data_IF_293120550332
#
_entry.id   IF_293120550332
#
_cell.length_a   1.000
_cell.length_b   1.000
_cell.length_c   1.000
_cell.angle_alpha   90.00
_cell.angle_beta   90.00
_cell.angle_gamma   90.00
#
_symmetry.space_group_name_H-M   'P 1'
#
loop_
_entity.id
_entity.type
_entity.pdbx_description
1 polymer ?
#
# COMPACT_ATOMS: atom_id res chain seq x y z
N UNK A 1 75.48 14.59 83.07
CA UNK A 1 75.19 13.71 81.84
C UNK A 1 74.39 12.84 82.00
N UNK A 2 73.44 13.00 81.34
CA UNK A 2 71.65 12.01 81.69
C UNK A 2 71.96 10.26 81.59
N UNK A 3 71.76 10.00 83.01
CA UNK A 3 72.07 8.58 83.36
C UNK A 3 70.78 7.60 81.60
N UNK A 4 70.16 7.86 81.34
CA UNK A 4 69.22 7.67 80.58
C UNK A 4 68.95 8.21 79.14
N UNK A 5 70.55 8.76 79.29
CA UNK A 5 70.73 9.24 77.39
C UNK A 5 71.41 7.67 76.58
N UNK A 6 72.32 6.87 77.64
CA UNK A 6 73.15 6.11 77.46
C UNK A 6 71.98 4.74 76.89
N UNK A 7 70.97 4.32 78.05
CA UNK A 7 70.20 3.44 77.53
C UNK A 7 68.95 3.35 76.32
N UNK A 8 69.10 4.91 76.10
CA UNK A 8 68.44 5.04 74.63
C UNK A 8 68.72 5.00 73.18
N UNK A 9 70.36 5.39 73.68
CA UNK A 9 71.36 5.28 71.96
C UNK A 9 71.88 3.94 72.26
N UNK A 10 71.60 2.82 72.77
CA UNK A 10 71.70 1.20 72.77
C UNK A 10 71.14 0.77 71.90
N UNK A 11 69.17 1.27 72.12
CA UNK A 11 68.01 0.79 72.23
C UNK A 11 67.89 1.02 70.70
N UNK A 12 68.53 2.44 70.11
CA UNK A 12 68.26 2.95 68.82
C UNK A 12 69.52 1.90 67.73
N UNK A 13 70.72 1.79 68.38
CA UNK A 13 71.29 0.95 67.34
C UNK A 13 71.14 -0.54 67.52
N UNK A 14 70.81 -0.99 68.35
CA UNK A 14 69.62 -2.59 68.43
C UNK A 14 68.99 -2.47 67.38
N UNK A 15 68.00 -1.51 67.60
CA UNK A 15 67.26 -1.25 66.49
C UNK A 15 67.05 -0.76 65.09
N UNK A 16 68.40 -0.29 64.93
CA UNK A 16 69.09 0.05 63.49
C UNK A 16 69.93 -1.25 63.13
N UNK A 17 70.00 -2.37 63.88
CA UNK A 17 70.59 -3.69 63.55
C UNK A 17 69.53 -4.35 63.02
N UNK A 18 68.31 -4.56 63.95
CA UNK A 18 67.08 -5.09 63.86
C UNK A 18 66.60 -4.80 62.15
N UNK A 19 66.68 -3.74 61.64
CA UNK A 19 66.23 -2.95 60.68
C UNK A 19 66.72 -3.42 59.28
N UNK A 20 67.79 -3.88 59.44
CA UNK A 20 68.65 -4.16 58.30
C UNK A 20 67.87 -5.10 57.04
N UNK A 21 67.84 -6.51 57.84
CA UNK A 21 67.28 -7.04 57.45
C UNK A 21 65.40 -7.08 56.87
N UNK A 22 64.93 -6.26 57.55
CA UNK A 22 63.67 -5.92 56.58
C UNK A 22 64.09 -4.84 55.57
N UNK A 23 64.78 -4.22 55.77
CA UNK A 23 65.15 -3.08 54.35
C UNK A 23 65.69 -4.26 53.46
N UNK A 24 66.19 -4.62 53.38
CA UNK A 24 67.23 -5.77 52.42
C UNK A 24 65.61 -6.56 52.11
N UNK A 25 64.57 -7.07 52.77
CA UNK A 25 63.48 -7.70 52.05
C UNK A 25 62.74 -6.17 51.21
N UNK A 26 62.42 -5.41 51.58
CA UNK A 26 61.48 -4.15 51.03
C UNK A 26 62.69 -3.75 49.44
N UNK A 27 64.10 -3.73 49.76
CA UNK A 27 64.93 -3.18 48.31
C UNK A 27 64.94 -4.52 47.64
N UNK A 28 64.68 -6.08 47.91
CA UNK A 28 64.83 -7.01 46.99
C UNK A 28 64.31 -7.58 46.32
N UNK A 29 62.85 -8.06 47.43
CA UNK A 29 61.78 -8.89 46.99
C UNK A 29 60.22 -8.47 47.01
N UNK A 30 60.45 -6.96 47.59
CA UNK A 30 58.89 -6.39 47.79
C UNK A 30 59.24 -5.12 46.93
N UNK A 31 60.26 -4.50 46.36
CA UNK A 31 60.52 -3.48 45.04
C UNK A 31 60.06 -4.14 43.65
N UNK A 32 59.98 -5.42 43.62
CA UNK A 32 59.90 -6.58 41.98
C UNK A 32 57.98 -6.50 42.23
N UNK A 33 57.56 -6.02 43.44
CA UNK A 33 55.92 -6.39 43.22
C UNK A 33 55.76 -4.77 42.62
N UNK A 34 54.43 -4.74 41.87
CA UNK A 34 53.77 -3.67 41.69
C UNK A 34 53.56 -3.09 42.88
N UNK A 35 53.61 -0.98 42.76
CA UNK A 35 53.60 -0.64 43.92
C UNK A 35 52.19 -0.28 44.36
N UNK A 36 51.57 -0.61 43.56
CA UNK A 36 49.65 -1.19 44.37
C UNK A 36 49.23 -3.00 44.63
N UNK A 37 50.51 -3.50 44.88
CA UNK A 37 50.11 -4.98 45.01
C UNK A 37 49.80 -5.01 46.78
N UNK A 38 48.87 -5.90 47.14
CA UNK A 38 48.20 -6.43 47.88
C UNK A 38 49.53 -6.39 48.98
N UNK A 39 49.62 -7.41 49.11
CA UNK A 39 51.38 -8.10 49.87
C UNK A 39 52.35 -7.09 49.54
N UNK A 40 52.48 -6.09 48.68
CA UNK A 40 53.16 -4.85 49.08
C UNK A 40 52.82 -3.63 50.29
N UNK A 41 51.14 -3.36 49.74
CA UNK A 41 51.03 -2.28 50.91
C UNK A 41 50.77 -2.65 52.03
N UNK A 42 49.81 -3.60 52.56
CA UNK A 42 50.48 -4.69 53.57
C UNK A 42 51.50 -4.42 54.36
N UNK A 43 52.82 -4.89 53.77
CA UNK A 43 53.96 -4.62 54.07
C UNK A 43 54.38 -3.67 54.51
N UNK A 44 54.27 -2.64 53.57
CA UNK A 44 54.73 -0.63 53.70
C UNK A 44 54.16 -0.81 54.81
N UNK A 45 52.89 -0.64 54.58
CA UNK A 45 51.99 -0.28 56.11
C UNK A 45 52.13 -0.73 57.67
N UNK A 46 52.36 -2.07 57.49
CA UNK A 46 53.02 -2.64 59.05
C UNK A 46 54.75 -2.33 59.19
N UNK A 47 55.54 -1.99 58.49
CA UNK A 47 56.58 -1.16 58.47
C UNK A 47 56.05 -0.12 58.94
N UNK A 48 54.82 0.60 58.36
CA UNK A 48 55.45 1.97 58.50
C UNK A 48 54.88 2.35 60.05
N UNK A 49 54.12 1.85 60.71
CA UNK A 49 53.40 1.68 62.23
C UNK A 49 54.34 1.38 62.91
N UNK A 50 55.12 0.27 62.63
CA UNK A 50 56.11 -0.16 63.85
C UNK A 50 57.47 0.92 63.47
N UNK A 51 57.81 1.67 62.30
CA UNK A 51 58.43 2.76 62.69
C UNK A 51 57.83 3.52 63.28
N UNK A 52 56.89 4.22 63.33
CA UNK A 52 56.17 5.26 63.74
C UNK A 52 56.46 5.15 65.10
N UNK A 53 55.48 3.71 65.49
CA UNK A 53 55.77 3.22 67.41
C UNK A 53 57.09 3.48 67.88
N UNK A 54 58.03 2.78 67.33
CA UNK A 54 59.59 2.68 67.65
C UNK A 54 60.26 4.11 67.92
N UNK A 55 60.12 5.10 66.77
CA UNK A 55 60.30 6.40 66.72
C UNK A 55 59.70 7.25 67.77
N UNK A 56 58.25 7.16 67.87
CA UNK A 56 57.75 7.71 68.84
C UNK A 56 58.14 7.49 70.38
N UNK A 57 58.42 6.01 70.33
CA UNK A 57 59.10 5.33 72.27
C UNK A 57 60.18 5.86 72.16
N UNK A 58 61.56 5.83 71.17
CA UNK A 58 62.45 6.56 70.92
C UNK A 58 62.97 7.97 71.12
N UNK A 59 62.23 9.05 70.65
CA UNK A 59 62.25 10.18 70.69
C UNK A 59 63.14 10.12 69.47
N UNK A 60 62.61 9.24 68.46
CA UNK A 60 63.24 9.53 67.19
C UNK A 60 62.34 10.06 66.14
N UNK A 61 62.49 11.42 65.87
CA UNK A 61 61.28 12.50 64.81
C UNK A 61 61.96 11.84 63.37
N UNK A 62 63.04 11.21 63.13
CA UNK A 62 63.21 11.34 61.78
C UNK A 62 62.88 9.61 61.54
N UNK A 63 62.78 8.74 62.64
CA UNK A 63 61.84 7.28 61.96
C UNK A 63 60.80 7.62 62.29
N UNK A 64 59.95 8.09 63.25
CA UNK A 64 58.59 7.91 63.10
C UNK A 64 57.87 8.99 62.22
N UNK A 65 58.65 10.37 61.79
CA UNK A 65 57.73 10.90 60.34
C UNK A 65 58.08 9.64 58.80
N UNK A 66 59.13 8.77 58.83
CA UNK A 66 59.19 7.96 57.86
C UNK A 66 58.51 7.11 58.29
N UNK A 67 57.97 6.71 58.83
CA UNK A 67 56.90 5.72 59.40
C UNK A 67 55.26 5.99 59.03
N UNK A 68 54.96 7.33 59.75
CA UNK A 68 53.80 8.27 59.45
C UNK A 68 53.51 8.35 57.87
N UNK A 69 54.40 8.87 57.22
CA UNK A 69 54.48 8.56 55.80
C UNK A 69 54.79 7.52 54.86
N UNK A 70 54.68 6.13 55.12
CA UNK A 70 54.48 5.31 55.05
C UNK A 70 53.79 5.12 54.66
N UNK A 71 53.14 4.92 55.89
CA UNK A 71 51.08 4.55 56.39
C UNK A 71 50.74 5.50 55.30
N UNK A 72 50.67 6.74 55.68
CA UNK A 72 49.97 7.61 54.98
C UNK A 72 49.92 7.65 53.19
N UNK A 73 51.27 6.77 52.29
CA UNK A 73 50.99 6.56 51.27
C UNK A 73 50.41 5.11 50.70
N UNK A 74 50.69 4.37 51.45
CA UNK A 74 50.02 3.29 51.39
C UNK A 74 48.44 3.01 51.79
N UNK A 75 47.84 3.49 52.73
CA UNK A 75 46.44 3.88 52.26
C UNK A 75 45.96 4.79 51.33
N UNK A 76 46.96 5.72 51.26
CA UNK A 76 46.19 6.86 49.93
C UNK A 76 46.15 6.20 48.56
N UNK A 77 47.12 4.59 48.15
CA UNK A 77 47.54 4.08 47.07
C UNK A 77 46.35 2.84 47.21
N UNK A 78 45.89 2.50 48.37
CA UNK A 78 44.27 1.26 48.84
C UNK A 78 43.74 2.41 48.17
N UNK A 79 43.33 3.23 48.78
CA UNK A 79 42.03 3.77 48.46
C UNK A 79 42.19 4.73 46.82
N UNK A 80 43.17 4.45 45.93
CA UNK A 80 43.25 5.13 44.49
C UNK A 80 42.92 3.95 43.62
N UNK A 81 43.39 2.60 43.72
CA UNK A 81 42.74 1.78 43.40
C UNK A 81 41.49 1.67 43.56
N UNK A 82 40.79 1.42 44.72
CA UNK A 82 39.30 1.12 45.16
C UNK A 82 38.50 2.33 44.58
N UNK A 83 38.75 3.40 44.23
CA UNK A 83 38.33 4.90 43.84
C UNK A 83 38.47 4.23 42.08
N UNK A 84 39.59 3.77 41.06
CA UNK A 84 40.17 3.19 40.04
C UNK A 84 38.70 1.71 39.55
N UNK A 85 39.19 1.23 40.44
CA UNK A 85 38.07 -0.07 40.07
C UNK A 85 36.71 0.34 40.22
N UNK A 86 36.19 1.01 41.09
CA UNK A 86 34.88 1.55 41.20
C UNK A 86 34.55 2.45 39.71
N UNK A 87 35.40 3.57 39.58
CA UNK A 87 35.03 4.36 38.23
C UNK A 87 35.06 3.72 36.99
N UNK A 88 35.57 2.33 36.98
CA UNK A 88 35.87 1.47 36.06
C UNK A 88 34.85 0.59 35.78
N UNK A 89 34.35 0.45 36.73
CA UNK A 89 32.82 -0.57 36.60
C UNK A 89 31.48 0.71 36.18
N UNK A 90 31.79 1.82 36.90
CA UNK A 90 30.56 2.85 36.93
C UNK A 90 31.05 2.74 34.73
N UNK A 91 31.51 3.41 34.59
CA UNK A 91 32.13 3.67 33.09
C UNK A 91 31.78 2.44 32.13
N UNK A 92 32.23 1.26 32.27
CA UNK A 92 31.46 -0.24 32.04
C UNK A 92 30.10 -0.16 31.75
N UNK A 93 29.55 0.29 32.79
CA UNK A 93 27.84 -0.03 33.43
C UNK A 93 27.49 1.45 31.97
N UNK A 94 27.74 2.68 32.09
CA UNK A 94 27.48 3.77 31.16
C UNK A 94 27.90 3.09 29.89
N UNK A 95 28.18 2.51 29.22
CA UNK A 95 28.66 2.43 28.13
C UNK A 95 27.79 1.07 27.54
N UNK A 96 27.55 0.32 28.36
CA UNK A 96 26.61 -0.83 28.02
C UNK A 96 25.39 -0.33 27.93
N UNK A 97 24.88 0.94 28.97
CA UNK A 97 23.70 0.91 28.68
C UNK A 97 23.40 2.25 27.78
N UNK A 98 24.71 2.78 27.35
CA UNK A 98 24.46 4.07 26.09
C UNK A 98 24.62 3.04 25.14
N UNK A 99 24.84 2.11 24.55
CA UNK A 99 24.95 0.86 23.70
C UNK A 99 23.22 0.26 23.51
N UNK A 100 22.76 -0.08 24.80
CA UNK A 100 21.79 -0.47 24.45
C UNK A 100 20.60 0.52 24.01
N UNK A 101 20.66 1.82 24.77
CA UNK A 101 19.64 2.83 24.19
C UNK A 101 19.89 3.28 22.72
N UNK A 102 21.30 3.22 21.80
CA UNK A 102 21.55 3.08 20.76
C UNK A 102 21.40 2.39 19.86
N UNK A 103 21.15 1.07 20.33
CA UNK A 103 20.53 -0.12 19.71
C UNK A 103 19.06 0.17 19.71
N UNK A 104 18.20 0.00 20.38
CA UNK A 104 16.66 0.73 20.74
C UNK A 104 16.27 1.97 20.01
N UNK A 105 17.45 2.95 19.84
CA UNK A 105 17.11 3.83 19.16
C UNK A 105 17.44 3.86 17.63
N UNK A 106 18.04 3.06 17.25
CA UNK A 106 17.85 2.39 15.83
C UNK A 106 16.93 1.27 15.37
N UNK A 107 16.68 0.72 16.54
CA UNK A 107 15.41 -0.43 15.56
C UNK A 107 14.07 0.43 15.82
N UNK A 108 14.11 1.21 16.69
CA UNK A 108 12.45 2.18 16.76
C UNK A 108 12.79 3.32 15.43
N UNK A 109 13.86 3.42 15.07
CA UNK A 109 13.96 4.31 13.48
C UNK A 109 13.72 3.62 12.74
N UNK A 110 14.38 2.21 12.61
CA UNK A 110 14.51 1.11 11.42
C UNK A 110 12.47 0.93 11.47
N UNK A 111 11.71 0.30 12.32
CA UNK A 111 10.74 -0.12 12.68
C UNK A 111 9.71 1.17 12.03
N UNK A 112 9.92 2.44 12.67
CA UNK A 112 9.89 3.54 12.15
C UNK A 112 9.49 3.67 10.82
N UNK A 113 10.75 3.94 10.02
CA UNK A 113 11.04 3.82 8.58
C UNK A 113 10.06 2.51 7.67
N UNK A 114 10.29 1.94 7.46
CA UNK A 114 9.14 0.17 7.33
C UNK A 114 8.11 0.75 7.53
N UNK A 115 7.13 1.16 9.05
CA UNK A 115 6.25 1.24 9.11
C UNK A 115 5.77 2.25 7.87
N UNK A 116 6.37 3.45 7.89
CA UNK A 116 6.19 4.76 7.17
C UNK A 116 5.85 4.05 5.47
N UNK A 117 6.80 3.59 4.93
CA UNK A 117 7.08 2.64 3.77
C UNK A 117 5.90 2.05 3.32
N UNK A 118 5.33 1.09 4.22
CA UNK A 118 3.80 0.29 4.29
C UNK A 118 2.97 1.18 4.31
N UNK A 119 2.94 2.10 5.03
CA UNK A 119 1.90 3.33 4.97
C UNK A 119 1.81 4.01 3.27
N UNK A 120 3.04 4.31 2.79
CA UNK A 120 3.12 4.94 1.51
C UNK A 120 2.60 3.78 0.38
N UNK A 121 3.23 2.57 0.62
CA UNK A 121 2.69 1.66 -0.25
C UNK A 121 0.99 1.36 -0.16
N UNK A 122 0.32 1.07 1.26
CA UNK A 122 -0.99 0.99 1.25
C UNK A 122 -1.89 2.27 0.80
N UNK A 123 -1.42 3.61 1.01
CA UNK A 123 -1.77 5.00 0.30
C UNK A 123 -2.04 4.73 -1.14
N UNK A 124 -0.90 4.26 -1.78
CA UNK A 124 -1.19 4.33 -3.65
C UNK A 124 -1.67 3.01 -3.94
N UNK A 125 -1.57 1.54 -3.51
CA UNK A 125 -3.09 0.89 -3.56
C UNK A 125 -4.15 1.20 -3.81
N UNK A 126 -4.23 1.64 -2.78
CA UNK A 126 -5.77 2.68 -2.69
C UNK A 126 -6.45 3.52 -3.45
N UNK A 127 -5.08 4.26 -3.87
CA UNK A 127 -5.44 5.63 -4.86
C UNK A 127 -5.24 4.86 -6.24
N UNK A 128 -4.80 3.73 -6.53
CA UNK A 128 -4.69 2.98 -7.85
C UNK A 128 -6.41 2.49 -8.01
N UNK A 129 -6.45 1.71 -6.74
CA UNK A 129 -7.59 1.33 -6.53
C UNK A 129 -9.26 2.51 -6.97
N UNK A 130 -8.92 3.25 -6.50
CA UNK A 130 -9.95 4.44 -6.89
C UNK A 130 -9.85 5.02 -8.17
N UNK A 131 -9.01 5.07 -8.87
CA UNK A 131 -8.87 5.48 -10.15
C UNK A 131 -9.20 4.27 -10.53
N UNK A 132 -9.20 3.15 -10.53
CA UNK A 132 -9.47 2.33 -11.29
C UNK A 132 -10.82 2.17 -11.12
N UNK A 133 -11.67 1.78 -10.14
CA UNK A 133 -12.92 2.07 -9.66
C UNK A 133 -13.69 3.55 -10.97
N UNK A 134 -13.12 4.55 -10.43
CA UNK A 134 -13.69 5.92 -11.41
C UNK A 134 -13.80 5.40 -12.52
N UNK A 135 -12.33 4.86 -13.55
CA UNK A 135 -12.59 4.54 -14.75
C UNK A 135 -13.70 3.89 -15.20
N UNK A 136 -13.37 2.58 -14.00
CA UNK A 136 -15.01 1.23 -14.93
C UNK A 136 -16.55 2.40 -14.48
N UNK A 137 -16.51 3.08 -13.65
CA UNK A 137 -17.49 4.21 -13.16
C UNK A 137 -17.88 4.66 -14.57
N UNK A 138 -16.96 5.41 -14.64
CA UNK A 138 -17.11 5.88 -16.22
C UNK A 138 -17.93 5.41 -17.10
N UNK A 139 -17.14 4.22 -17.86
CA UNK A 139 -16.84 3.43 -18.53
C UNK A 139 -18.58 3.09 -18.58
N UNK A 140 -19.02 2.54 -17.72
CA UNK A 140 -20.26 1.70 -16.92
C UNK A 140 -21.03 3.32 -17.49
N UNK A 141 -21.13 4.40 -16.83
CA UNK A 141 -22.03 5.63 -17.06
C UNK A 141 -22.36 5.34 -18.80
N UNK A 142 -20.85 5.84 -19.49
CA UNK A 142 -20.88 5.92 -21.12
C UNK A 142 -21.79 4.92 -21.67
N UNK A 143 -21.33 3.69 -21.21
CA UNK A 143 -21.97 2.54 -21.87
C UNK A 143 -23.55 2.57 -21.69
N UNK A 144 -24.02 3.08 -20.61
CA UNK A 144 -25.63 3.39 -20.30
C UNK A 144 -25.75 4.53 -21.03
N UNK A 145 -25.10 5.57 -21.06
CA UNK A 145 -25.89 6.75 -21.67
C UNK A 145 -25.63 6.79 -23.22
N UNK A 146 -24.53 5.92 -24.01
CA UNK A 146 -24.55 5.27 -25.30
C UNK A 146 -26.24 3.85 -25.49
N UNK A 147 -26.22 3.05 -24.58
CA UNK A 147 -27.50 2.62 -24.78
C UNK A 147 -28.97 3.50 -24.81
N UNK A 148 -29.07 4.26 -24.18
CA UNK A 148 -30.23 5.18 -23.71
C UNK A 148 -30.02 6.29 -24.73
N UNK A 149 -29.35 6.50 -25.88
CA UNK A 149 -28.74 7.38 -26.81
C UNK A 149 -30.01 6.56 -28.13
N UNK A 150 -28.96 5.33 -28.10
CA UNK A 150 -29.40 4.36 -29.28
C UNK A 150 -30.86 3.82 -29.16
N UNK A 151 -31.52 3.85 -28.38
CA UNK A 151 -33.05 3.23 -27.75
C UNK A 151 -33.79 4.52 -28.14
N UNK A 152 -33.19 5.95 -27.59
CA UNK A 152 -34.46 6.76 -28.38
C UNK A 152 -34.05 7.29 -29.25
N UNK A 153 -33.11 7.15 -30.14
CA UNK A 153 -32.61 7.11 -31.67
C UNK A 153 -33.50 6.27 -31.85
N UNK A 154 -33.83 4.95 -32.04
CA UNK A 154 -34.75 3.95 -32.41
C UNK A 154 -35.90 4.42 -32.26
N UNK A 155 -36.68 5.02 -31.18
CA UNK A 155 -38.01 5.58 -31.25
C UNK A 155 -38.04 6.03 -31.69
N UNK A 156 -37.29 7.52 -32.24
CA UNK A 156 -37.60 8.20 -33.16
C UNK A 156 -37.77 7.87 -34.37
N UNK A 157 -36.84 6.74 -35.18
CA UNK A 157 -36.63 6.75 -36.18
C UNK A 157 -38.13 5.20 -36.21
N UNK A 158 -38.83 4.83 -35.23
CA UNK A 158 -40.10 3.82 -34.89
C UNK A 158 -41.13 4.74 -35.22
N UNK A 159 -41.18 6.47 -34.76
CA UNK A 159 -42.17 6.82 -35.00
C UNK A 159 -42.29 7.97 -36.08
N UNK A 160 -41.11 8.57 -36.87
CA UNK A 160 -40.97 8.58 -38.19
C UNK A 160 -41.83 7.63 -39.38
N UNK A 161 -41.27 6.44 -39.16
CA UNK A 161 -41.33 5.51 -39.93
C UNK A 161 -43.27 5.43 -40.15
N UNK A 162 -43.54 5.47 -38.76
CA UNK A 162 -44.86 4.96 -38.39
C UNK A 162 -46.05 6.32 -38.82
N UNK A 163 -45.35 7.53 -38.96
CA UNK A 163 -45.61 9.04 -39.26
C UNK A 163 -46.11 8.59 -40.91
N UNK A 164 -44.92 8.49 -41.47
CA UNK A 164 -44.90 7.95 -43.02
C UNK A 164 -45.70 6.94 -43.55
N UNK A 165 -45.83 6.29 -42.70
CA UNK A 165 -46.95 5.10 -43.25
C UNK A 165 -48.12 5.28 -42.99
N UNK A 166 -48.84 6.39 -42.33
CA UNK A 166 -49.95 6.73 -42.02
C UNK A 166 -49.97 7.39 -43.13
N UNK A 167 -49.31 8.82 -43.31
CA UNK A 167 -49.36 9.44 -44.54
C UNK A 167 -49.64 8.76 -45.72
N UNK A 168 -48.44 7.72 -46.38
CA UNK A 168 -48.80 6.84 -47.27
C UNK A 168 -50.24 6.32 -47.61
N UNK A 169 -51.14 5.90 -46.55
CA UNK A 169 -52.07 5.53 -46.28
C UNK A 169 -52.84 6.38 -46.82
N UNK A 170 -53.16 7.60 -45.82
CA UNK A 170 -53.75 8.68 -46.38
C UNK A 170 -54.01 9.03 -48.08
N UNK A 171 -52.33 9.06 -48.48
CA UNK A 171 -52.41 9.47 -50.14
C UNK A 171 -52.99 8.19 -51.02
N UNK A 172 -52.90 7.05 -50.49
CA UNK A 172 -53.40 5.83 -51.13
C UNK A 172 -54.77 5.95 -51.45
N UNK A 173 -55.28 6.25 -50.02
CA UNK A 173 -57.02 6.46 -49.95
C UNK A 173 -57.53 7.46 -50.83
N UNK A 174 -57.03 8.51 -50.64
CA UNK A 174 -56.92 10.08 -51.76
C UNK A 174 -57.23 9.27 -53.21
N UNK A 175 -55.94 8.97 -53.33
CA UNK A 175 -55.69 8.11 -54.94
C UNK A 175 -57.04 7.14 -55.19
N UNK A 176 -57.49 6.25 -54.32
CA UNK A 176 -58.50 5.26 -54.75
C UNK A 176 -59.58 6.37 -54.83
N UNK A 177 -60.08 7.11 -54.13
CA UNK A 177 -61.38 8.21 -54.24
C UNK A 177 -61.11 8.58 -55.36
N UNK A 178 -60.26 9.29 -55.47
CA UNK A 178 -59.66 10.10 -56.74
C UNK A 178 -60.06 9.40 -58.30
N UNK A 179 -59.44 8.09 -58.26
CA UNK A 179 -60.06 7.16 -59.04
C UNK A 179 -61.22 6.45 -59.49
N UNK A 180 -61.65 6.59 -58.42
CA UNK A 180 -63.32 6.06 -58.45
C UNK A 180 -63.73 6.24 -59.58
N UNK A 181 -64.14 7.64 -60.21
CA UNK A 181 -64.85 8.05 -60.95
C UNK A 181 -64.47 7.81 -62.11
N UNK A 182 -63.33 7.60 -62.28
CA UNK A 182 -62.68 7.27 -63.75
C UNK A 182 -62.56 5.25 -64.07
N UNK A 183 -62.66 4.55 -62.62
CA UNK A 183 -63.28 3.38 -62.72
C UNK A 183 -64.08 3.02 -63.17
N UNK A 184 -65.22 3.86 -62.25
CA UNK A 184 -67.20 3.62 -62.75
C UNK A 184 -66.84 3.82 -64.21
N UNK A 185 -66.68 4.64 -64.49
CA UNK A 185 -66.62 5.13 -66.43
C UNK A 185 -66.15 4.04 -67.06
N UNK A 186 -65.08 3.23 -66.63
CA UNK A 186 -64.24 2.41 -67.41
C UNK A 186 -64.98 1.09 -66.85
N UNK A 187 -65.86 0.59 -66.12
CA UNK A 187 -66.68 0.04 -65.77
C UNK A 187 -68.27 -0.07 -66.24
N UNK A 188 -69.03 1.40 -66.76
CA UNK A 188 -69.84 1.36 -67.38
C UNK A 188 -69.41 1.21 -68.78
N UNK A 189 -68.66 1.66 -69.22
CA UNK A 189 -67.68 1.58 -70.64
C UNK A 189 -68.04 0.13 -70.84
N UNK A 190 -67.53 -0.69 -70.41
CA UNK A 190 -66.93 -2.29 -70.42
C UNK A 190 -68.69 -3.04 -70.58
N UNK A 191 -69.63 -2.69 -69.73
CA UNK A 191 -70.99 -3.26 -69.26
C UNK A 191 -71.97 -2.65 -70.77
N UNK A 192 -71.53 -1.55 -71.51
CA UNK A 192 -72.42 -1.18 -73.01
C UNK A 192 -71.48 -1.74 -73.97
N UNK A 193 -70.39 -2.41 -74.39
CA UNK A 193 -70.07 -3.05 -74.36
C UNK A 193 -70.32 -4.03 -74.80
N UNK A 194 -70.55 -5.04 -73.85
CA UNK A 194 -70.79 -6.07 -73.19
C UNK A 194 -72.65 -6.05 -73.83
N UNK A 195 -72.99 -5.30 -73.51
CA UNK A 195 -74.75 -4.94 -73.63
C UNK A 195 -74.95 -4.66 -75.29
N UNK A 196 -73.96 -4.29 -75.99
CA UNK A 196 -73.84 -4.17 -77.55
C UNK A 196 -73.68 -5.13 -78.67
N UNK A 197 -72.48 -5.98 -77.90
CA UNK A 197 -72.17 -7.18 -78.41
C UNK A 197 -74.11 -8.45 -78.22
N UNK A 198 -74.26 -7.88 -76.95
CA UNK A 198 -75.41 -8.73 -77.14
C UNK A 198 -76.34 -8.50 -77.90
N UNK A 199 -76.60 -7.05 -78.34
CA UNK A 199 -77.84 -6.75 -79.02
C UNK A 199 -77.41 -7.39 -80.45
N UNK A 200 -76.19 -7.10 -80.95
CA UNK A 200 -75.45 -7.42 -82.14
C UNK A 200 -75.58 -9.27 -82.52
N UNK A 201 -75.60 -9.64 -81.02
CA UNK A 201 -75.77 -11.35 -81.14
C UNK A 201 -77.44 -11.74 -81.51
N UNK A 202 -78.20 -10.64 -80.98
CA UNK A 202 -79.53 -10.65 -81.21
C UNK A 202 -80.20 -10.67 -82.73
N UNK A 203 -79.67 -9.85 -82.85
CA UNK A 203 -79.87 -9.22 -84.51
C UNK A 203 -79.41 -10.68 -85.22
N UNK A 204 -78.41 -10.66 -84.68
CA UNK A 204 -77.61 -12.08 -85.75
C UNK A 204 -78.25 -13.62 -85.99
N UNK A 205 -78.89 -13.76 -85.17
CA UNK A 205 -80.02 -14.64 -84.26
C UNK A 205 -81.53 -14.28 -85.45
N UNK A 206 -82.05 -13.21 -85.18
CA UNK A 206 -82.93 -12.83 -86.42
C UNK A 206 -82.76 -12.78 -86.97
N UNK A 207 -81.50 -12.14 -87.92
CA UNK A 207 -81.25 -12.72 -89.03
C UNK A 207 -81.54 -13.62 -89.73
N UNK A 208 -81.03 -14.49 -89.12
CA UNK A 208 -80.84 -16.12 -89.57
C UNK A 208 -82.23 -16.87 -89.43
N UNK A 209 -83.05 -16.37 -87.63
CA UNK A 209 -84.59 -16.50 -88.10
C UNK A 209 -85.01 -16.83 -89.45
N UNK A 210 -85.15 -15.15 -89.97
CA UNK A 210 -85.87 -14.42 -90.82
C UNK A 210 -85.21 -15.38 -92.11
N UNK A 211 -84.20 -15.23 -92.14
CA UNK A 211 -83.56 -16.07 -93.53
C UNK A 211 -84.26 -17.28 -93.30
N UNK A 212 -84.27 -18.56 -92.30
CA UNK A 212 -84.85 -19.84 -92.09
C UNK A 212 -86.46 -19.27 -92.54
N UNK A 213 -87.07 -18.35 -92.12
CA UNK A 213 -88.76 -17.95 -92.26
C UNK A 213 -88.26 -17.93 -93.83
N UNK A 214 -87.72 -17.06 -94.60
CA UNK A 214 -87.84 -16.72 -95.94
C UNK A 214 -87.50 -18.20 -96.94
N UNK A 215 -86.62 -19.01 -96.66
CA UNK A 215 -86.71 -20.05 -97.19
C UNK A 215 -87.26 -21.08 -96.77
N UNK A 216 -88.13 -21.51 -95.67
CA UNK A 216 -89.99 -21.71 -95.34
C UNK A 216 -90.92 -21.13 -96.56
N UNK A 217 -90.65 -20.22 -96.65
CA UNK A 217 -91.83 -19.43 -97.61
C UNK A 217 -91.69 -19.40 -98.92
N UNK A 218 -90.40 -19.33 -98.97
CA UNK A 218 -89.68 -19.87 -100.75
C UNK A 218 -90.29 -21.34 -101.11
N UNK A 219 -90.15 -22.07 -99.48
CA UNK A 219 -90.51 -23.50 -100.01
C UNK A 219 -92.21 -23.73 -99.73
N UNK A 220 -92.48 -22.74 -99.22
CA UNK A 220 -94.29 -23.26 -99.27
C UNK A 220 -94.64 -22.83 -100.14
N UNK A 221 -94.42 -21.46 -101.06
CA UNK A 221 -94.95 -21.16 -101.87
C UNK A 221 -94.77 -22.24 -103.56
N UNK A 222 -93.64 -23.45 -103.36
CA UNK A 222 -93.55 -24.59 -104.11
C UNK A 222 -94.71 -25.68 -104.11
N UNK A 223 -94.92 -25.57 -102.88
CA UNK A 223 -95.84 -27.00 -102.95
C UNK A 223 -97.59 -26.42 -103.02
N UNK A 224 -97.98 -25.57 -103.85
CA UNK A 224 -99.37 -25.20 -104.20
C UNK A 224 -99.51 -24.89 -105.85
N UNK A 225 -98.99 -25.58 -106.62
CA UNK A 225 -98.75 -25.02 -107.88
C UNK A 225 -98.36 -26.13 -108.55
N UNK A 226 -98.98 -27.34 -109.31
CA UNK A 226 -98.83 -28.20 -110.14
C UNK A 226 -99.27 -29.94 -109.34
N UNK A 227 -100.93 -29.77 -110.01
CA UNK A 227 -101.07 -30.27 -111.38
C UNK A 227 -100.31 -32.13 -111.69
#
# INVERSE_FOLDING_TARGET
MNVLTVPVAVMRVQYQIVRIPLQLIEDQLMSRLATESPARLMYERTLGVLDGAVGNVLGDRHIERRGDALTERSDALVRAKELEEEAAAAQAEADAELETKRTQARDKQAAAHMAKQQEVEQARRREDERKQAAARDAEQRTQVAKTNADQFAAQRTQAAEAEHRAEQTKIREAEKKAAAPAKAQLKDAADKQNEAAGKRARADRVEKLAEAEKDKRRNGTTTNGQR
#
